data_IF_166119886168
#
_entry.id   IF_166119886168
#
_cell.length_a   1.000
_cell.length_b   1.000
_cell.length_c   1.000
_cell.angle_alpha   90.00
_cell.angle_beta   90.00
_cell.angle_gamma   90.00
#
_symmetry.space_group_name_H-M   'P 1'
#
loop_
_entity.id
_entity.type
_entity.pdbx_description
1 polymer ?
#
# COMPACT_ATOMS: atom_id res chain seq x y z
N UNK A 1 -10.75 -5.69 -8.38
CA UNK A 1 -9.51 -5.87 -9.71
C UNK A 1 -10.29 -6.67 -10.26
N UNK A 2 -9.56 -6.62 -11.70
CA UNK A 2 -9.93 -6.98 -13.07
C UNK A 2 -9.80 -8.66 -13.08
N UNK A 3 -10.31 -8.95 -13.88
CA UNK A 3 -10.03 -10.87 -13.99
C UNK A 3 -8.52 -11.08 -14.21
N UNK A 4 -7.48 -10.14 -14.74
CA UNK A 4 -6.35 -10.03 -15.08
C UNK A 4 -5.33 -9.49 -14.20
N UNK A 5 -5.91 -9.96 -12.56
CA UNK A 5 -5.50 -8.95 -11.64
C UNK A 5 -4.88 -7.83 -11.67
N UNK A 6 -4.96 -6.81 -12.51
CA UNK A 6 -5.11 -5.35 -12.48
C UNK A 6 -5.43 -4.46 -11.78
N UNK A 7 -5.43 -3.46 -11.64
CA UNK A 7 -6.17 -2.50 -10.39
C UNK A 7 -7.13 -1.39 -11.39
N UNK A 8 -8.51 -1.44 -11.46
CA UNK A 8 -9.02 -0.50 -12.11
C UNK A 8 -9.48 0.52 -11.43
N UNK A 9 -9.70 0.39 -10.44
CA UNK A 9 -9.89 1.70 -9.25
C UNK A 9 -9.67 0.86 -7.98
N UNK A 10 -9.01 1.92 -7.02
CA UNK A 10 -8.64 1.67 -5.64
C UNK A 10 -9.59 3.04 -4.98
N UNK A 11 -9.65 2.81 -3.65
CA UNK A 11 -9.97 3.60 -2.50
C UNK A 11 -10.28 3.85 -1.14
N UNK A 12 -10.79 4.20 -0.32
CA UNK A 12 -11.00 4.28 0.63
C UNK A 12 -11.51 5.10 2.05
N UNK A 13 -12.17 5.37 2.99
CA UNK A 13 -12.11 6.27 3.81
C UNK A 13 -11.97 6.10 5.05
N UNK A 14 -11.70 7.07 5.95
CA UNK A 14 -11.88 6.79 7.33
C UNK A 14 -12.18 7.97 8.06
N UNK A 15 -13.17 7.32 8.86
CA UNK A 15 -14.52 8.05 9.87
C UNK A 15 -13.67 7.99 11.16
N UNK A 16 -13.28 9.21 11.70
CA UNK A 16 -12.81 9.26 13.26
C UNK A 16 -14.02 9.93 13.88
N UNK A 17 -14.84 9.77 14.68
CA UNK A 17 -15.66 10.25 15.86
C UNK A 17 -14.85 10.90 16.95
N UNK A 18 -15.51 12.37 17.25
CA UNK A 18 -15.18 12.86 18.16
C UNK A 18 -15.43 12.98 19.09
N UNK A 19 -14.56 13.05 20.62
CA UNK A 19 -15.41 13.02 21.59
C UNK A 19 -16.50 13.93 22.25
N UNK A 20 -17.34 13.42 22.74
CA UNK A 20 -18.76 14.21 23.22
C UNK A 20 -19.77 14.13 21.80
N UNK A 21 -19.58 13.89 20.61
CA UNK A 21 -20.34 13.70 19.40
C UNK A 21 -21.84 13.40 20.19
N UNK A 22 -22.86 14.26 19.45
CA UNK A 22 -24.25 13.75 19.44
C UNK A 22 -24.96 12.48 19.13
N UNK A 23 -25.69 12.11 20.00
CA UNK A 23 -25.51 10.97 19.62
C UNK A 23 -26.54 10.73 18.21
N UNK A 24 -27.53 11.59 17.86
CA UNK A 24 -28.17 11.76 16.53
C UNK A 24 -27.26 11.87 15.31
N UNK A 25 -26.12 12.48 15.66
CA UNK A 25 -25.04 12.68 14.55
C UNK A 25 -24.33 11.42 14.36
N UNK A 26 -24.07 10.85 15.24
CA UNK A 26 -23.21 8.88 15.47
C UNK A 26 -24.55 8.21 14.41
N UNK A 27 -26.02 8.18 14.66
CA UNK A 27 -27.04 7.32 14.51
C UNK A 27 -26.89 7.83 12.42
N UNK A 28 -26.90 9.00 12.63
CA UNK A 28 -27.09 9.51 11.14
C UNK A 28 -25.81 9.15 10.29
N UNK A 29 -24.31 8.84 10.76
CA UNK A 29 -23.76 8.64 10.13
C UNK A 29 -23.14 7.12 9.86
N UNK A 30 -23.80 6.15 10.92
CA UNK A 30 -23.88 4.78 11.09
C UNK A 30 -24.76 4.78 9.69
N UNK A 31 -25.90 4.92 9.59
CA UNK A 31 -26.97 5.22 8.40
C UNK A 31 -26.47 5.16 7.02
N UNK A 32 -25.54 6.55 6.84
CA UNK A 32 -24.78 6.70 5.94
C UNK A 32 -23.86 5.31 5.46
N UNK A 33 -23.00 5.30 6.21
CA UNK A 33 -22.17 4.10 6.27
C UNK A 33 -22.41 2.64 5.48
N UNK A 34 -23.42 2.74 5.97
CA UNK A 34 -24.48 1.23 5.68
C UNK A 34 -25.22 1.25 4.60
N UNK A 35 -25.25 2.65 3.68
CA UNK A 35 -25.83 2.50 2.50
C UNK A 35 -24.64 2.35 1.75
N UNK A 36 -23.52 2.30 1.95
CA UNK A 36 -22.30 2.74 0.56
C UNK A 36 -21.73 1.29 0.66
N UNK A 37 -21.98 0.41 -0.04
CA UNK A 37 -21.63 -0.79 -0.37
C UNK A 37 -20.05 -1.37 -1.47
N UNK A 38 -19.72 -0.13 -1.82
CA UNK A 38 -18.08 -0.55 -2.56
C UNK A 38 -18.14 0.33 -3.02
N UNK A 39 -16.69 1.27 -2.42
CA UNK A 39 -16.32 2.61 -2.72
C UNK A 39 -15.06 2.43 -3.97
N UNK A 40 -15.11 0.92 -4.39
CA UNK A 40 -14.91 1.07 -6.12
C UNK A 40 -15.39 0.88 -6.74
N UNK A 41 -16.94 1.02 -6.54
CA UNK A 41 -18.12 1.13 -7.47
C UNK A 41 -18.54 2.60 -7.67
N UNK A 42 -18.42 3.29 -6.36
CA UNK A 42 -18.45 4.53 -6.82
C UNK A 42 -17.50 5.45 -7.40
N UNK A 43 -16.24 5.50 -7.22
CA UNK A 43 -15.15 5.61 -8.47
C UNK A 43 -15.37 5.10 -9.72
N UNK A 44 -15.85 4.29 -10.24
CA UNK A 44 -16.03 3.76 -11.47
C UNK A 44 -17.04 4.22 -12.20
N UNK A 45 -18.03 4.92 -11.30
CA UNK A 45 -19.20 5.25 -11.61
C UNK A 45 -18.58 6.90 -11.86
N UNK A 46 -17.53 7.14 -11.99
CA UNK A 46 -16.85 8.96 -11.44
C UNK A 46 -16.93 9.38 -10.71
N UNK A 47 -17.11 9.11 -9.50
CA UNK A 47 -17.38 9.60 -8.39
C UNK A 47 -15.86 10.29 -7.70
N UNK A 48 -15.90 11.54 -7.33
CA UNK A 48 -14.92 12.55 -7.05
C UNK A 48 -13.98 12.01 -5.64
N UNK A 49 -13.42 12.38 -4.85
CA UNK A 49 -13.04 11.92 -3.14
C UNK A 49 -14.40 12.84 -2.56
N UNK A 50 -14.61 14.02 -2.69
CA UNK A 50 -15.35 14.87 -2.23
C UNK A 50 -16.40 13.86 -2.51
N UNK A 51 -16.90 13.70 -3.48
CA UNK A 51 -18.21 13.10 -3.84
C UNK A 51 -19.13 11.89 -2.87
N UNK A 52 -17.62 11.45 -2.66
CA UNK A 52 -17.53 10.37 -1.64
C UNK A 52 -17.66 10.35 -0.07
N UNK A 53 -17.15 11.74 0.14
CA UNK A 53 -17.51 12.16 1.14
C UNK A 53 -18.77 13.04 1.66
N UNK A 54 -19.24 13.62 1.12
CA UNK A 54 -20.40 13.99 0.87
C UNK A 54 -21.80 12.78 0.97
N UNK A 55 -21.56 11.42 0.29
CA UNK A 55 -22.06 10.43 0.42
C UNK A 55 -22.19 9.90 1.98
N UNK A 56 -20.50 9.79 2.64
CA UNK A 56 -20.57 9.45 3.75
C UNK A 56 -21.01 10.77 4.74
N UNK A 57 -21.09 11.76 5.11
CA UNK A 57 -21.57 12.72 5.61
C UNK A 57 -22.96 13.35 5.65
N UNK A 58 -23.62 12.66 4.46
CA UNK A 58 -24.88 13.02 3.87
C UNK A 58 -25.73 13.67 5.11
N UNK A 59 -26.25 14.84 5.25
CA UNK A 59 -27.37 15.44 6.45
C UNK A 59 -26.49 16.06 6.95
N UNK A 60 -24.70 16.34 7.28
CA UNK A 60 -24.08 16.37 7.90
C UNK A 60 -23.54 17.71 7.18
N UNK A 61 -23.03 18.75 8.11
CA UNK A 61 -22.06 19.93 7.16
C UNK A 61 -20.63 19.20 6.89
N UNK A 62 -20.58 19.49 6.01
CA UNK A 62 -19.45 18.42 5.08
C UNK A 62 -18.28 20.20 4.83
N UNK A 63 -17.12 19.76 5.46
CA UNK A 63 -16.11 21.23 5.05
C UNK A 63 -15.10 20.37 4.75
N UNK A 64 -14.61 20.31 3.20
CA UNK A 64 -12.82 19.99 2.87
C UNK A 64 -12.14 21.14 3.04
N UNK A 65 -11.05 20.18 4.49
CA UNK A 65 -10.00 21.09 4.77
C UNK A 65 -8.40 20.72 4.51
N UNK A 66 -8.66 20.07 3.38
CA UNK A 66 -7.50 19.89 3.11
C UNK A 66 -7.32 18.79 1.93
N UNK A 67 -6.13 18.13 0.82
CA UNK A 67 -6.56 17.93 -0.29
C UNK A 67 -4.92 17.42 -0.20
N UNK A 68 -4.21 16.45 -0.51
CA UNK A 68 -2.76 16.00 -0.88
C UNK A 68 -2.88 15.14 -2.13
N UNK A 69 -2.45 15.00 -3.08
CA UNK A 69 -2.18 14.67 -4.21
C UNK A 69 -1.45 13.31 -3.71
N UNK A 70 -2.03 12.17 -4.20
CA UNK A 70 -1.42 10.75 -3.52
C UNK A 70 -1.35 9.97 -5.12
N UNK A 71 -0.13 8.33 -5.16
CA UNK A 71 -0.37 7.96 -6.09
C UNK A 71 0.45 6.73 -5.10
N UNK A 72 0.45 5.34 -6.17
CA UNK A 72 0.97 4.30 -5.86
C UNK A 72 2.33 4.60 -5.89
N UNK A 73 3.02 4.50 -4.97
CA UNK A 73 4.48 5.07 -5.15
C UNK A 73 5.26 3.72 -4.31
N UNK A 74 6.14 2.80 -4.39
CA UNK A 74 6.97 2.34 -3.73
C UNK A 74 8.51 2.83 -3.34
N UNK A 75 9.54 3.05 -2.42
CA UNK A 75 10.65 3.17 -2.63
C UNK A 75 11.25 2.44 -2.18
N UNK A 76 11.31 1.27 -2.72
CA UNK A 76 12.07 0.32 -2.64
C UNK A 76 13.18 0.13 -4.09
N UNK A 77 14.23 -0.21 -3.75
CA UNK A 77 15.45 -0.17 -5.10
C UNK A 77 16.27 -1.49 -4.20
N UNK A 78 16.90 -1.84 -5.54
CA UNK A 78 18.03 -2.83 -5.31
C UNK A 78 18.87 -2.29 -4.08
N UNK A 79 19.62 -1.55 -4.23
CA UNK A 79 20.40 -0.84 -3.26
C UNK A 79 19.50 -1.54 -1.61
N UNK A 80 18.53 -1.18 -1.36
CA UNK A 80 17.73 -1.46 -0.04
C UNK A 80 17.17 -3.06 0.17
N UNK A 81 17.45 -3.88 -1.14
CA UNK A 81 17.26 -4.87 -0.70
C UNK A 81 18.56 -5.63 -0.55
N UNK A 82 19.74 -4.86 -1.18
CA UNK A 82 20.74 -5.38 -1.03
C UNK A 82 21.56 -5.42 0.55
N UNK A 83 21.26 -3.87 1.20
CA UNK A 83 20.89 -3.77 2.55
C UNK A 83 20.59 -5.13 3.49
N UNK A 84 19.25 -5.54 2.97
CA UNK A 84 18.66 -6.29 3.48
C UNK A 84 19.34 -7.66 3.65
N UNK A 85 19.82 -7.67 2.51
CA UNK A 85 20.74 -9.58 2.32
C UNK A 85 22.25 -9.48 2.77
N UNK A 86 22.58 -7.89 2.82
CA UNK A 86 23.90 -7.53 4.04
C UNK A 86 23.31 -8.59 5.39
N UNK A 87 22.00 -7.91 5.72
CA UNK A 87 21.74 -7.65 6.93
C UNK A 87 21.66 -9.70 7.54
N UNK A 88 21.45 -10.76 6.91
CA UNK A 88 21.04 -11.66 6.96
C UNK A 88 22.55 -12.45 7.17
N UNK A 89 23.33 -11.97 6.95
CA UNK A 89 24.71 -12.69 7.34
C UNK A 89 25.86 -13.32 6.21
N UNK A 90 26.93 -13.11 6.55
CA UNK A 90 28.04 -13.97 6.11
C UNK A 90 27.80 -15.35 5.36
N UNK A 91 27.31 -15.92 6.24
CA UNK A 91 27.14 -17.72 6.17
C UNK A 91 26.13 -17.79 5.36
N UNK A 92 24.99 -17.46 5.32
CA UNK A 92 23.76 -17.61 4.41
C UNK A 92 23.92 -16.95 2.95
N UNK A 93 24.92 -15.79 3.39
CA UNK A 93 25.10 -15.54 1.62
C UNK A 93 25.84 -16.15 1.10
N UNK A 94 27.10 -17.10 1.72
CA UNK A 94 27.82 -18.06 1.11
C UNK A 94 27.51 -19.26 0.95
N UNK A 95 26.38 -19.54 1.31
CA UNK A 95 25.35 -20.82 1.41
C UNK A 95 24.88 -20.55 -0.08
N UNK A 96 24.29 -19.42 -0.44
CA UNK A 96 23.27 -19.12 -1.84
C UNK A 96 24.61 -19.09 -2.70
N UNK A 97 25.53 -18.74 -2.84
CA UNK A 97 26.97 -18.24 -3.39
C UNK A 97 27.25 -19.79 -3.90
N UNK A 98 27.50 -21.03 -3.02
CA UNK A 98 27.54 -22.33 -3.18
C UNK A 98 26.88 -23.28 -3.88
N UNK A 99 25.54 -22.60 -3.78
CA UNK A 99 24.06 -23.32 -4.72
C UNK A 99 24.69 -23.22 -6.08
N UNK A 100 25.23 -21.76 -6.48
CA UNK A 100 25.67 -21.32 -7.98
C UNK A 100 24.43 -20.99 -8.43
N UNK A 101 23.38 -20.87 -8.07
CA UNK A 101 22.02 -20.32 -8.59
C UNK A 101 21.70 -18.69 -8.50
N UNK A 102 21.32 -18.16 -9.26
CA UNK A 102 20.62 -16.35 -9.24
C UNK A 102 19.26 -16.47 -8.15
N UNK A 103 19.66 -15.86 -7.05
CA UNK A 103 18.60 -15.65 -6.35
C UNK A 103 17.36 -14.16 -6.69
N UNK A 104 16.23 -14.63 -6.60
CA UNK A 104 15.08 -13.64 -6.60
C UNK A 104 14.63 -13.42 -5.22
N UNK A 105 14.51 -11.78 -5.66
CA UNK A 105 13.96 -11.25 -4.02
C UNK A 105 12.13 -10.30 -4.44
N UNK A 106 11.68 -10.11 -3.99
CA UNK A 106 10.23 -9.32 -4.59
C UNK A 106 10.30 -8.40 -3.09
N UNK A 107 9.53 -7.36 -3.91
CA UNK A 107 9.00 -6.51 -2.48
C UNK A 107 8.01 -6.56 -2.47
N UNK A 108 7.70 -6.89 -1.05
CA UNK A 108 6.07 -7.32 -0.72
C UNK A 108 4.95 -5.72 -0.76
N UNK A 109 5.48 -4.68 -0.90
CA UNK A 109 4.84 -4.00 -1.18
C UNK A 109 4.14 -3.56 -2.28
N UNK A 110 5.29 -3.51 -3.53
CA UNK A 110 4.97 -3.02 -5.16
C UNK A 110 5.40 -4.44 -6.05
N UNK A 111 5.54 -5.63 -5.23
CA UNK A 111 6.21 -6.75 -6.18
C UNK A 111 7.05 -6.74 -7.07
N UNK A 112 8.11 -5.75 -6.92
CA UNK A 112 9.09 -5.48 -7.94
C UNK A 112 9.45 -7.31 -7.64
N UNK A 113 10.22 -7.13 -8.35
CA UNK A 113 11.22 -8.60 -8.71
C UNK A 113 12.72 -7.79 -8.66
N UNK A 114 13.56 -8.24 -8.02
CA UNK A 114 15.20 -7.97 -7.53
C UNK A 114 15.77 -9.66 -7.93
N UNK A 115 16.79 -9.63 -8.64
CA UNK A 115 17.37 -10.44 -8.91
C UNK A 115 18.72 -10.48 -9.21
N UNK A 116 19.62 -11.30 -8.35
CA UNK A 116 21.08 -10.88 -7.87
C UNK A 116 21.99 -12.48 -8.42
N UNK A 117 22.97 -12.29 -9.23
CA UNK A 117 23.60 -13.19 -10.03
C UNK A 117 24.54 -13.16 -8.48
N UNK A 118 25.21 -14.78 -8.90
CA UNK A 118 26.37 -15.26 -8.13
C UNK A 118 27.36 -13.82 -8.08
N UNK A 119 27.85 -13.44 -8.91
CA UNK A 119 28.72 -12.28 -8.73
C UNK A 119 28.36 -11.40 -8.43
N UNK A 120 27.35 -11.01 -7.81
CA UNK A 120 26.53 -9.73 -6.83
C UNK A 120 26.53 -10.27 -5.45
N UNK A 121 26.36 -11.47 -4.97
CA UNK A 121 26.58 -12.63 -4.29
C UNK A 121 27.79 -12.23 -3.37
N UNK A 122 28.71 -12.43 -4.05
CA UNK A 122 30.21 -12.26 -3.84
C UNK A 122 30.38 -10.91 -3.28
N UNK A 123 30.45 -9.90 -4.23
CA UNK A 123 30.27 -8.61 -4.24
C UNK A 123 29.89 -8.02 -2.85
N UNK A 124 28.46 -7.83 -2.78
CA UNK A 124 27.87 -8.27 -1.74
C UNK A 124 28.78 -8.73 -0.37
N UNK A 125 28.89 -10.52 -0.18
CA UNK A 125 29.52 -10.75 1.25
C UNK A 125 30.74 -9.71 1.25
N UNK A 126 31.35 -9.23 0.71
CA UNK A 126 32.98 -8.91 1.02
C UNK A 126 32.29 -7.37 1.24
N UNK A 127 31.27 -6.84 1.44
CA UNK A 127 30.66 -5.52 2.15
C UNK A 127 29.52 -6.07 3.56
N UNK A 128 29.79 -7.25 3.73
CA UNK A 128 29.03 -7.97 4.90
C UNK A 128 30.04 -8.02 5.77
N UNK A 129 29.50 -7.93 7.29
CA UNK A 129 30.22 -7.94 8.55
C UNK A 129 30.24 -9.11 9.17
#
# INVERSE_FOLDING_TARGET
MEKDNTVKQAGGFIVQVMPFIEESVLTKLEENVQKITSVTAMLDKGYTPEQILEEVLDGLDVEVTDRIPTQFTCNCSKERVTKAIISIGKKDIQEMIDDGKEIEVNCHFCNTQYTFSVEELKEIIKRSR
#
